data_IF_420035699792
#
_entry.id   IF_420035699792
#
_cell.length_a   1.000
_cell.length_b   1.000
_cell.length_c   1.000
_cell.angle_alpha   90.00
_cell.angle_beta   90.00
_cell.angle_gamma   90.00
#
_symmetry.space_group_name_H-M   'P 1'
#
loop_
_entity.id
_entity.type
_entity.pdbx_description
1 polymer ?
#
# COMPACT_ATOMS: atom_id res chain seq x y z
N UNK A 1 24.07 -4.40 29.44
CA UNK A 1 23.24 -3.44 28.32
C UNK A 1 21.98 -3.11 29.45
N UNK A 2 21.48 -1.83 29.70
CA UNK A 2 20.66 -1.47 30.23
C UNK A 2 19.63 -1.11 28.89
N UNK A 3 18.36 -1.44 28.49
CA UNK A 3 17.32 -1.38 27.97
C UNK A 3 16.38 -1.05 28.13
N UNK A 4 15.32 0.24 27.75
CA UNK A 4 14.57 1.46 28.37
C UNK A 4 13.24 1.61 27.37
N UNK A 5 12.16 1.56 27.07
CA UNK A 5 10.84 1.57 26.27
C UNK A 5 10.50 2.75 27.22
N UNK A 6 10.30 4.07 26.26
CA UNK A 6 9.11 4.96 26.53
C UNK A 6 7.90 5.04 26.08
N UNK A 7 6.89 5.04 26.40
CA UNK A 7 5.63 4.67 25.21
C UNK A 7 5.32 6.08 24.77
N UNK A 8 4.65 6.54 23.58
CA UNK A 8 4.09 7.68 23.32
C UNK A 8 3.17 8.22 24.39
N UNK A 9 2.29 8.30 24.60
CA UNK A 9 1.69 8.36 26.04
C UNK A 9 2.35 8.77 27.00
N UNK A 10 3.49 8.40 27.43
CA UNK A 10 4.51 8.41 28.63
C UNK A 10 5.24 9.94 27.73
N UNK A 11 5.42 9.73 26.50
CA UNK A 11 6.52 11.48 26.23
C UNK A 11 5.48 12.60 25.94
N UNK A 12 4.37 12.09 25.61
CA UNK A 12 3.36 13.23 25.78
C UNK A 12 3.03 14.21 27.51
N UNK A 13 3.01 12.97 28.07
CA UNK A 13 2.97 13.40 29.33
C UNK A 13 4.02 13.97 30.48
N UNK A 14 5.42 13.61 29.78
CA UNK A 14 6.37 14.27 30.10
C UNK A 14 6.68 15.90 29.74
N UNK A 15 6.49 15.93 28.00
CA UNK A 15 6.31 17.21 27.42
C UNK A 15 5.36 18.32 27.58
N UNK A 16 4.14 17.49 27.14
CA UNK A 16 3.03 18.01 27.29
C UNK A 16 1.67 17.54 28.23
N UNK A 17 1.84 17.19 29.05
CA UNK A 17 0.96 17.22 29.69
C UNK A 17 -0.50 16.03 29.56
N UNK A 18 -1.50 15.88 29.76
CA UNK A 18 -2.35 14.38 29.65
C UNK A 18 -2.80 14.73 28.32
N UNK A 19 -3.17 14.12 27.07
CA UNK A 19 -3.54 13.84 26.07
C UNK A 19 -4.63 13.41 26.28
N UNK A 20 -5.52 14.06 25.13
CA UNK A 20 -6.96 14.06 24.86
C UNK A 20 -7.36 12.21 25.28
N UNK A 21 -8.40 11.92 25.89
CA UNK A 21 -9.13 10.45 25.74
C UNK A 21 -10.10 10.24 24.79
N UNK A 22 -9.58 9.73 23.81
CA UNK A 22 -10.90 9.25 23.11
C UNK A 22 -11.42 7.73 23.00
N UNK A 23 -12.52 7.79 22.79
CA UNK A 23 -13.51 6.54 23.17
C UNK A 23 -12.70 5.15 21.93
N UNK A 24 -12.67 4.04 22.60
CA UNK A 24 -12.14 3.39 21.94
C UNK A 24 -12.90 3.46 20.26
N UNK A 25 -12.25 2.94 18.93
CA UNK A 25 -11.96 3.00 17.68
C UNK A 25 -12.14 4.33 17.09
N UNK A 26 -12.42 5.54 17.53
CA UNK A 26 -13.10 6.58 17.20
C UNK A 26 -11.95 7.35 16.59
N UNK A 27 -10.68 7.40 16.93
CA UNK A 27 -9.48 7.47 16.37
C UNK A 27 -9.24 7.06 15.16
N UNK A 28 -9.44 5.94 14.85
CA UNK A 28 -9.42 5.31 13.49
C UNK A 28 -10.49 5.67 12.65
N UNK A 29 -11.46 6.03 13.29
CA UNK A 29 -12.43 6.77 12.11
C UNK A 29 -11.77 7.99 11.77
N UNK A 30 -11.42 8.37 12.71
CA UNK A 30 -11.09 10.19 12.48
C UNK A 30 -9.74 10.33 11.40
N UNK A 31 -8.83 9.41 11.53
CA UNK A 31 -7.94 9.05 10.49
C UNK A 31 -7.95 9.18 9.56
N UNK A 32 -8.97 7.38 9.47
CA UNK A 32 -9.20 7.12 8.14
C UNK A 32 -10.14 9.18 7.34
N UNK A 33 -10.95 9.65 7.98
CA UNK A 33 -11.76 10.67 7.61
C UNK A 33 -10.53 11.77 6.89
N UNK A 34 -9.38 12.04 8.04
CA UNK A 34 -8.55 12.60 7.75
C UNK A 34 -7.62 12.40 6.26
N UNK A 35 -7.13 10.89 6.07
CA UNK A 35 -6.67 11.11 5.27
C UNK A 35 -7.14 10.95 3.69
N UNK A 36 -8.42 10.70 3.98
CA UNK A 36 -9.46 11.06 2.60
C UNK A 36 -9.94 12.66 2.21
N UNK A 37 -9.82 13.49 3.64
CA UNK A 37 -10.18 14.72 3.38
C UNK A 37 -8.88 15.50 2.88
N UNK A 38 -7.73 14.95 3.49
CA UNK A 38 -6.82 15.77 3.54
C UNK A 38 -6.36 16.66 4.28
N UNK A 39 -7.41 16.87 5.61
CA UNK A 39 -7.74 18.04 6.41
C UNK A 39 -6.00 18.25 7.16
N UNK A 40 -5.18 17.39 7.53
CA UNK A 40 -4.05 18.08 8.23
C UNK A 40 -3.17 18.42 6.96
N UNK A 41 -3.10 18.39 5.54
CA UNK A 41 -2.10 17.77 4.45
C UNK A 41 -1.83 19.53 4.90
N UNK A 42 -0.04 19.68 4.44
CA UNK A 42 0.61 21.13 5.04
C UNK A 42 0.16 22.75 4.34
N UNK A 43 -0.77 22.43 2.90
CA UNK A 43 -1.62 23.57 2.65
C UNK A 43 -2.70 23.66 3.29
N UNK A 44 -3.54 23.07 4.35
CA UNK A 44 -4.22 23.58 5.29
C UNK A 44 -3.49 23.74 6.53
N UNK A 45 -2.96 22.96 7.28
CA UNK A 45 -2.26 23.22 8.35
C UNK A 45 -0.85 23.88 8.44
N UNK A 46 -0.16 24.55 7.43
CA UNK A 46 1.02 24.27 7.36
C UNK A 46 2.16 23.54 7.32
N UNK A 47 3.43 23.81 6.85
CA UNK A 47 4.43 22.77 6.47
C UNK A 47 4.78 22.93 8.30
N UNK A 48 4.29 21.62 9.14
CA UNK A 48 4.99 22.05 10.37
C UNK A 48 6.63 21.63 11.06
N UNK A 49 7.32 20.56 9.95
CA UNK A 49 8.75 20.86 10.03
C UNK A 49 9.83 21.64 10.00
N UNK A 50 8.84 22.86 9.23
CA UNK A 50 9.43 23.88 8.88
C UNK A 50 9.49 25.16 9.88
N UNK A 51 8.21 24.72 10.29
CA UNK A 51 7.33 26.07 11.83
C UNK A 51 8.40 25.51 13.00
N UNK A 52 8.37 24.51 12.96
CA UNK A 52 9.29 24.11 14.36
C UNK A 52 10.46 24.57 14.35
N UNK A 53 11.24 24.78 13.24
CA UNK A 53 12.48 25.54 13.28
C UNK A 53 12.42 26.95 13.50
N UNK A 54 11.40 27.68 12.96
CA UNK A 54 11.48 28.85 13.51
C UNK A 54 10.56 29.26 14.95
N UNK A 55 10.39 28.30 15.61
CA UNK A 55 9.78 28.34 16.72
C UNK A 55 11.09 28.21 18.15
N UNK A 56 11.32 29.47 18.78
CA UNK A 56 12.50 29.28 19.16
C UNK A 56 12.05 29.34 21.43
N UNK A 57 10.71 28.83 21.14
CA UNK A 57 9.96 28.85 22.88
C UNK A 57 10.61 27.39 23.38
N UNK A 58 9.98 27.30 24.14
CA UNK A 58 10.64 25.43 25.02
C UNK A 58 9.02 24.78 25.46
N UNK A 59 7.47 26.13 25.87
CA UNK A 59 6.43 25.40 26.12
C UNK A 59 5.68 25.10 25.37
N UNK A 60 4.75 23.82 25.40
CA UNK A 60 3.64 23.78 24.26
C UNK A 60 2.52 25.21 24.23
N UNK A 61 2.60 25.71 25.45
CA UNK A 61 1.64 26.98 25.14
C UNK A 61 2.24 28.36 24.64
N UNK A 62 3.30 28.42 24.52
CA UNK A 62 4.45 29.27 23.56
C UNK A 62 4.37 28.47 22.41
N UNK A 63 4.35 27.30 21.88
CA UNK A 63 4.23 26.85 20.76
C UNK A 63 2.96 26.91 19.98
N UNK A 64 1.84 26.71 20.56
CA UNK A 64 0.32 26.63 20.02
C UNK A 64 0.13 28.47 20.18
N UNK A 65 0.74 29.26 20.64
CA UNK A 65 0.79 30.79 20.65
C UNK A 65 1.60 31.21 18.87
N UNK A 66 2.31 30.75 19.54
CA UNK A 66 3.19 30.99 17.66
C UNK A 66 2.30 30.50 16.87
N UNK A 67 2.02 28.89 16.54
CA UNK A 67 1.39 28.10 15.83
C UNK A 67 -0.05 29.35 15.45
N UNK A 68 -0.64 29.09 16.32
CA UNK A 68 -1.98 30.16 15.97
C UNK A 68 -2.16 31.64 15.74
N UNK A 69 -0.94 32.61 15.67
CA UNK A 69 -0.56 33.93 15.61
C UNK A 69 -0.59 33.39 13.97
N UNK A 70 0.40 32.31 13.45
CA UNK A 70 0.64 32.43 12.14
C UNK A 70 -0.63 31.49 10.93
N UNK A 71 -1.34 31.10 11.90
CA UNK A 71 -2.37 30.27 11.47
C UNK A 71 -3.85 29.92 12.24
N UNK A 72 -3.75 31.46 12.18
CA UNK A 72 -5.51 31.92 12.81
C UNK A 72 -6.53 30.59 12.56
N UNK A 73 -6.89 30.12 11.34
CA UNK A 73 -7.89 29.31 11.24
C UNK A 73 -7.42 28.01 10.92
N UNK A 74 -6.13 27.78 10.54
CA UNK A 74 -5.54 25.89 10.07
C UNK A 74 -6.84 25.01 11.46
N UNK A 75 -6.96 25.34 12.23
CA UNK A 75 -7.70 24.43 13.32
C UNK A 75 -8.76 24.07 12.68
N UNK A 76 -9.28 25.38 12.54
CA UNK A 76 -10.81 25.25 12.27
C UNK A 76 -11.05 24.61 11.11
N UNK A 77 -10.09 25.13 9.73
CA UNK A 77 -10.48 24.46 8.85
C UNK A 77 -9.80 23.48 8.54
N UNK A 78 -8.95 22.20 9.33
CA UNK A 78 -8.33 21.07 9.13
C UNK A 78 -9.94 20.31 10.50
N UNK A 79 -10.73 20.61 11.15
CA UNK A 79 -11.58 20.55 12.16
C UNK A 79 -12.75 20.08 11.57
N UNK A 80 -13.54 21.46 10.15
CA UNK A 80 -14.52 20.85 9.59
C UNK A 80 -14.23 20.19 8.24
N UNK A 81 -12.89 20.03 7.74
CA UNK A 81 -12.71 18.89 6.66
C UNK A 81 -12.91 17.47 6.82
N UNK A 82 -12.56 17.43 7.93
CA UNK A 82 -12.53 16.11 8.49
C UNK A 82 -13.64 15.96 9.01
N UNK A 83 -14.52 16.36 9.68
CA UNK A 83 -15.82 16.44 10.39
C UNK A 83 -16.53 15.86 9.47
N UNK A 84 -16.49 16.73 8.22
CA UNK A 84 -17.56 16.36 7.04
C UNK A 84 -17.35 15.03 6.27
N UNK A 85 -16.03 15.03 6.28
CA UNK A 85 -15.71 13.96 5.76
C UNK A 85 -16.38 12.39 6.74
N UNK A 86 -16.73 12.35 7.82
CA UNK A 86 -16.75 11.41 9.06
C UNK A 86 -18.50 11.47 8.73
N UNK A 87 -18.93 12.90 8.45
CA UNK A 87 -20.59 12.44 8.13
C UNK A 87 -20.37 11.73 6.53
N UNK A 88 -20.18 11.86 5.92
CA UNK A 88 -19.75 10.81 4.82
C UNK A 88 -19.47 9.65 5.10
N UNK A 89 -18.33 9.25 6.04
CA UNK A 89 -18.18 7.70 6.40
C UNK A 89 -19.38 7.64 7.25
N UNK A 90 -20.44 8.12 8.23
CA UNK A 90 -21.40 7.49 8.75
C UNK A 90 -22.39 6.65 7.99
N UNK A 91 -22.85 7.94 6.63
CA UNK A 91 -23.63 7.69 5.34
C UNK A 91 -22.95 5.98 4.76
N UNK A 92 -22.14 6.06 4.53
CA UNK A 92 -21.46 5.10 3.84
C UNK A 92 -21.40 3.96 4.19
N UNK A 93 -21.37 4.14 6.07
CA UNK A 93 -21.34 2.47 7.28
C UNK A 93 -23.09 2.50 7.48
N UNK A 94 -24.10 2.87 7.22
CA UNK A 94 -25.17 2.64 7.14
C UNK A 94 -25.25 1.60 5.60
N UNK A 95 -24.60 2.03 4.28
CA UNK A 95 -24.97 1.37 3.34
C UNK A 95 -24.40 -0.28 3.16
N UNK A 96 -23.67 -0.34 4.65
CA UNK A 96 -22.98 -1.92 4.39
C UNK A 96 -23.59 -2.78 5.15
N UNK A 97 -23.85 -3.55 4.44
CA UNK A 97 -25.09 -4.89 4.57
C UNK A 97 -24.09 -6.03 4.49
N UNK A 98 -25.04 -7.15 5.75
CA UNK A 98 -23.64 -8.07 5.40
C UNK A 98 -23.51 -8.92 4.53
N UNK A 99 -23.95 -8.42 3.28
CA UNK A 99 -23.88 -9.46 1.89
C UNK A 99 -22.82 -9.02 1.21
N UNK A 100 -22.26 -7.74 1.39
CA UNK A 100 -21.04 -6.57 0.89
C UNK A 100 -20.12 -6.99 1.71
N UNK A 101 -20.28 -7.44 3.54
CA UNK A 101 -19.24 -7.93 4.11
C UNK A 101 -18.47 -9.50 3.16
N UNK A 102 -19.73 -10.31 3.17
CA UNK A 102 -19.38 -11.81 2.64
C UNK A 102 -18.73 -11.82 1.34
N UNK A 103 -19.38 -10.90 0.62
CA UNK A 103 -18.52 -11.04 -0.77
C UNK A 103 -17.09 -10.50 -0.41
N UNK A 104 -16.73 -9.36 0.14
CA UNK A 104 -15.52 -8.70 0.15
C UNK A 104 -14.54 -9.70 0.96
N UNK A 105 -15.19 -10.76 1.46
CA UNK A 105 -14.47 -11.91 2.47
C UNK A 105 -14.16 -13.24 1.42
N UNK A 106 -15.38 -13.58 0.28
CA UNK A 106 -15.14 -14.18 -0.76
C UNK A 106 -13.90 -13.81 -1.66
N UNK A 107 -14.20 -12.28 -1.69
CA UNK A 107 -13.22 -11.96 -3.09
C UNK A 107 -12.05 -11.95 -2.67
N UNK A 108 -11.64 -11.76 -1.25
CA UNK A 108 -9.96 -12.01 -0.94
C UNK A 108 -9.60 -12.98 -0.19
N UNK A 109 -10.39 -13.79 0.18
CA UNK A 109 -9.67 -15.34 0.89
C UNK A 109 -9.89 -16.13 -0.53
N UNK A 110 -10.54 -16.38 -1.48
CA UNK A 110 -11.12 -17.00 -2.39
C UNK A 110 -10.32 -16.51 -3.98
N UNK A 111 -11.06 -15.49 -4.48
CA UNK A 111 -10.65 -15.18 -5.82
C UNK A 111 -9.37 -14.41 -5.97
N UNK A 112 -8.65 -13.57 -5.28
CA UNK A 112 -7.80 -13.34 -4.90
C UNK A 112 -6.69 -14.16 -4.57
N UNK A 113 -6.94 -14.76 -3.75
CA UNK A 113 -5.77 -16.14 -3.52
C UNK A 113 -6.00 -17.10 -4.58
N UNK A 114 -6.87 -17.18 -5.33
CA UNK A 114 -6.88 -18.01 -6.53
C UNK A 114 -5.86 -17.06 -7.82
N UNK A 115 -6.31 -15.79 -7.62
CA UNK A 115 -5.49 -15.24 -8.86
C UNK A 115 -3.90 -15.31 -8.60
N UNK A 116 -3.64 -14.91 -7.14
CA UNK A 116 -2.65 -14.92 -7.04
C UNK A 116 -1.55 -16.40 -6.85
N UNK A 117 -2.42 -17.70 -6.84
CA UNK A 117 -1.77 -18.93 -7.40
C UNK A 117 -1.50 -19.12 -8.57
N UNK A 118 -2.56 -18.85 -9.39
CA UNK A 118 -2.44 -18.71 -11.00
C UNK A 118 -1.81 -17.60 -12.01
N UNK A 119 -1.49 -16.52 -11.18
CA UNK A 119 -0.23 -15.79 -11.98
C UNK A 119 0.49 -16.49 -12.59
N UNK A 120 1.61 -17.37 -12.39
CA UNK A 120 2.31 -17.45 -13.77
C UNK A 120 1.27 -17.65 -15.18
N UNK A 121 0.60 -19.08 -14.66
CA UNK A 121 -0.33 -19.19 -15.95
C UNK A 121 -1.12 -17.96 -16.42
N UNK A 122 -1.81 -16.47 -16.21
CA UNK A 122 -1.92 -15.98 -16.75
C UNK A 122 -1.05 -14.67 -17.57
N UNK A 123 0.12 -14.67 -16.97
CA UNK A 123 1.27 -14.54 -18.29
C UNK A 123 1.26 -15.12 -19.65
N UNK A 124 1.67 -16.71 -19.18
CA UNK A 124 1.61 -17.73 -20.33
C UNK A 124 0.21 -17.57 -21.20
N UNK A 125 -1.07 -17.47 -20.60
CA UNK A 125 -2.31 -17.33 -21.33
C UNK A 125 -2.28 -16.09 -22.38
N UNK A 126 -1.89 -15.00 -21.84
CA UNK A 126 -1.95 -13.70 -22.15
C UNK A 126 -0.82 -13.56 -23.78
N UNK A 127 0.15 -13.95 -23.53
CA UNK A 127 1.63 -13.71 -24.59
C UNK A 127 0.98 -15.05 -25.55
N UNK A 128 0.31 -16.53 -25.16
CA UNK A 128 0.31 -17.29 -26.05
C UNK A 128 -1.23 -16.43 -27.22
N UNK A 129 -1.78 -16.17 -26.61
CA UNK A 129 -3.00 -15.67 -27.29
C UNK A 129 -2.47 -14.50 -28.32
N UNK A 130 -1.44 -12.97 -27.65
CA UNK A 130 -0.81 -12.26 -28.58
C UNK A 130 -0.16 -12.81 -30.02
N UNK A 131 -0.01 -14.27 -29.69
CA UNK A 131 1.32 -14.71 -30.73
C UNK A 131 -0.14 -15.84 -31.24
N UNK A 132 -0.92 -15.86 -31.08
CA UNK A 132 -1.92 -16.63 -31.54
C UNK A 132 -1.59 -18.87 -31.94
N UNK A 133 -1.22 -18.69 -30.49
CA UNK A 133 -0.66 -19.96 -30.09
C UNK A 133 -0.88 -20.62 -28.88
N UNK A 134 -0.84 -21.55 -28.06
CA UNK A 134 -1.05 -22.48 -27.01
C UNK A 134 -0.24 -22.27 -26.13
N UNK A 135 -0.73 -22.56 -24.61
CA UNK A 135 0.16 -22.49 -23.66
C UNK A 135 -0.24 -23.74 -22.27
N UNK A 136 0.90 -23.58 -22.10
CA UNK A 136 1.02 -25.23 -20.91
C UNK A 136 1.55 -24.58 -19.89
N UNK A 137 0.98 -24.90 -18.51
CA UNK A 137 2.16 -25.02 -17.23
C UNK A 137 3.36 -26.00 -17.65
N UNK A 138 4.28 -25.87 -16.72
CA UNK A 138 5.02 -26.52 -16.41
C UNK A 138 4.86 -28.01 -15.34
N UNK A 139 5.18 -29.48 -15.77
CA UNK A 139 5.31 -30.06 -14.59
C UNK A 139 6.51 -29.85 -13.75
N UNK A 140 6.09 -30.36 -12.98
CA UNK A 140 6.71 -30.33 -11.68
C UNK A 140 8.39 -31.16 -11.51
N UNK A 141 8.73 -31.92 -12.78
CA UNK A 141 10.20 -32.06 -13.46
C UNK A 141 10.36 -31.16 -13.84
N UNK A 142 10.11 -30.06 -14.79
CA UNK A 142 10.27 -29.02 -15.92
C UNK A 142 10.43 -27.77 -14.92
N UNK A 143 9.49 -27.32 -13.92
CA UNK A 143 9.83 -26.61 -12.77
C UNK A 143 10.91 -27.11 -12.25
N UNK A 144 11.41 -27.88 -11.76
CA UNK A 144 13.04 -28.33 -11.25
C UNK A 144 13.88 -27.81 -11.83
N UNK A 145 13.59 -27.56 -13.70
CA UNK A 145 14.47 -27.38 -14.41
C UNK A 145 14.65 -25.87 -14.66
N UNK A 146 13.76 -25.50 -14.07
CA UNK A 146 13.23 -23.95 -14.11
C UNK A 146 12.33 -23.19 -15.27
N UNK A 147 11.38 -23.97 -16.10
CA UNK A 147 10.73 -23.90 -16.52
C UNK A 147 9.16 -23.61 -15.93
N UNK A 148 8.55 -22.57 -16.33
CA UNK A 148 7.55 -21.93 -15.70
C UNK A 148 6.33 -22.01 -16.39
N UNK A 149 6.73 -22.47 -17.50
CA UNK A 149 5.61 -22.91 -18.72
C UNK A 149 5.87 -22.74 -20.18
N UNK A 150 5.04 -23.15 -20.99
CA UNK A 150 5.42 -23.24 -22.71
C UNK A 150 4.42 -22.37 -23.35
N UNK A 151 4.95 -21.68 -24.31
CA UNK A 151 4.04 -20.71 -25.63
C UNK A 151 4.50 -21.45 -26.60
N UNK A 152 3.55 -21.93 -26.89
CA UNK A 152 3.39 -23.12 -28.08
C UNK A 152 4.18 -24.55 -27.53
N UNK A 153 5.34 -24.79 -28.30
CA UNK A 153 6.25 -25.68 -27.80
C UNK A 153 7.51 -24.96 -27.11
N UNK A 154 7.65 -23.69 -26.74
CA UNK A 154 8.29 -23.01 -26.77
C UNK A 154 8.99 -23.08 -24.87
N UNK A 155 9.82 -23.65 -24.38
CA UNK A 155 10.07 -23.41 -22.59
C UNK A 155 10.34 -22.12 -22.22
N UNK A 156 9.43 -21.38 -21.16
CA UNK A 156 9.53 -20.09 -20.67
C UNK A 156 9.81 -20.31 -19.60
N UNK A 157 10.15 -19.00 -18.89
CA UNK A 157 11.06 -18.99 -17.29
C UNK A 157 10.34 -17.28 -17.25
N UNK A 158 9.70 -17.61 -16.18
CA UNK A 158 9.01 -16.29 -15.78
C UNK A 158 9.65 -15.86 -14.36
N UNK A 159 9.67 -14.50 -14.03
CA UNK A 159 10.95 -14.00 -13.49
C UNK A 159 10.47 -12.29 -13.20
N UNK A 160 10.32 -11.66 -11.79
CA UNK A 160 10.04 -10.73 -11.70
C UNK A 160 11.03 -9.55 -12.22
N UNK A 161 10.89 -8.59 -12.58
CA UNK A 161 11.56 -7.70 -12.98
C UNK A 161 13.20 -7.64 -11.90
N UNK A 162 12.99 -7.27 -10.79
CA UNK A 162 14.24 -7.43 -10.17
C UNK A 162 15.11 -8.61 -10.10
N UNK A 163 14.78 -9.84 -10.76
CA UNK A 163 15.70 -10.77 -11.08
C UNK A 163 16.58 -10.04 -12.22
N UNK A 164 16.49 -9.41 -13.05
CA UNK A 164 17.69 -8.97 -13.83
C UNK A 164 18.51 -7.96 -13.46
N UNK A 165 18.63 -7.52 -12.59
CA UNK A 165 19.59 -6.76 -11.37
C UNK A 165 20.44 -7.82 -10.12
N UNK A 166 20.06 -9.05 -10.12
CA UNK A 166 20.58 -10.25 -9.58
C UNK A 166 21.67 -10.63 -10.29
N UNK A 167 22.52 -10.19 -10.44
CA UNK A 167 24.10 -10.60 -11.52
C UNK A 167 24.77 -11.57 -10.46
N UNK A 168 23.93 -12.75 -9.77
CA UNK A 168 25.06 -13.60 -9.08
C UNK A 168 24.11 -14.82 -8.75
N UNK A 169 23.27 -15.05 -9.51
CA UNK A 169 22.78 -16.66 -9.78
C UNK A 169 23.89 -17.42 -10.58
N UNK A 170 24.01 -18.53 -10.10
CA UNK A 170 25.10 -19.72 -11.14
C UNK A 170 24.07 -20.11 -11.88
N UNK A 171 22.41 -20.23 -11.80
CA UNK A 171 21.53 -21.33 -13.11
C UNK A 171 21.89 -20.71 -14.23
N UNK A 172 22.56 -21.76 -14.95
CA UNK A 172 22.41 -21.44 -16.50
C UNK A 172 21.08 -21.89 -16.99
N UNK A 173 19.75 -20.83 -16.62
CA UNK A 173 18.55 -21.38 -17.27
C UNK A 173 18.50 -20.86 -18.81
N UNK A 174 18.61 -21.98 -19.48
CA UNK A 174 18.76 -21.86 -21.17
C UNK A 174 17.17 -22.21 -21.49
N UNK A 175 16.68 -21.62 -21.17
CA UNK A 175 15.28 -21.31 -21.91
C UNK A 175 14.51 -19.75 -21.54
N UNK A 176 13.42 -19.45 -22.19
CA UNK A 176 13.03 -18.06 -22.76
C UNK A 176 12.71 -17.10 -21.47
N UNK A 177 12.92 -16.19 -21.29
CA UNK A 177 12.75 -15.45 -20.10
C UNK A 177 11.86 -14.34 -20.45
N UNK A 178 10.86 -14.44 -19.59
CA UNK A 178 9.86 -13.99 -19.38
C UNK A 178 9.72 -12.89 -18.18
N UNK A 179 9.74 -11.37 -18.48
CA UNK A 179 9.65 -11.20 -16.95
C UNK A 179 8.22 -9.90 -16.98
N UNK A 180 8.23 -9.74 -15.89
CA UNK A 180 6.99 -9.28 -15.08
C UNK A 180 7.30 -7.80 -14.09
N UNK A 181 6.71 -7.12 -14.23
CA UNK A 181 7.11 -5.81 -12.95
C UNK A 181 5.62 -5.94 -12.64
N UNK A 182 5.21 -6.16 -10.88
CA UNK A 182 3.68 -5.64 -10.86
C UNK A 182 3.23 -4.28 -10.46
N UNK A 183 2.59 -3.69 -10.95
CA UNK A 183 2.17 -2.63 -11.06
C UNK A 183 0.63 -2.49 -10.00
N UNK A 184 0.11 -1.60 -9.35
CA UNK A 184 -1.15 -1.40 -8.45
C UNK A 184 -2.24 -1.60 -9.36
N UNK A 185 -2.33 -1.38 -10.44
CA UNK A 185 -3.83 -1.73 -11.22
C UNK A 185 -3.11 -2.53 -12.63
N UNK A 186 -2.09 -3.36 -12.46
CA UNK A 186 -2.20 -4.86 -13.21
C UNK A 186 -0.20 -5.23 -13.69
N UNK A 187 -0.48 -5.82 -14.57
CA UNK A 187 1.22 -6.39 -14.82
C UNK A 187 1.61 -5.82 -16.13
N UNK A 188 3.01 -5.31 -15.82
CA UNK A 188 3.59 -5.01 -17.21
C UNK A 188 4.56 -6.26 -17.31
N UNK A 189 4.77 -6.55 -18.27
CA UNK A 189 5.14 -7.97 -18.94
C UNK A 189 5.91 -7.33 -20.34
N UNK A 190 7.11 -8.35 -20.43
CA UNK A 190 8.29 -8.28 -21.48
C UNK A 190 8.98 -9.50 -21.21
N UNK A 191 9.08 -9.71 -22.59
CA UNK A 191 9.85 -11.19 -23.29
C UNK A 191 9.95 -10.71 -25.08
N UNK A 192 11.39 -10.88 -25.00
CA UNK A 192 11.62 -10.89 -26.28
C UNK A 192 10.67 -11.62 -27.66
N UNK A 193 10.90 -11.59 -28.86
CA UNK A 193 10.28 -12.10 -29.93
C UNK A 193 10.48 -13.46 -29.88
N UNK A 194 10.06 -14.15 -30.28
CA UNK A 194 10.61 -16.18 -30.42
C UNK A 194 11.07 -15.87 -31.84
N UNK A 195 11.75 -16.85 -32.14
CA UNK A 195 12.90 -16.61 -33.29
C UNK A 195 12.42 -17.92 -34.39
#
# INVERSE_FOLDING_TARGET
>A
MKKLTISNQEIARLVAGVPADFPKYTTQLINLANQNAGGTRPKVVGQLSDMIQEFTGKSLAEWRDFYLEKKPVAMKAAADKIWAMIQNLKVAIERIDRKMVDDWVYDLVIVKTFVGLRFQESILAKIASEENTTYRLAMPEEEAQGIDGFIGETPVSIKPATYRTKNMLPEAIDVQMIFYDKQKDGLRIEWEPWQ
#
